data_IF_362588434203
#
_entry.id   IF_362588434203
#
_cell.length_a   1.000
_cell.length_b   1.000
_cell.length_c   1.000
_cell.angle_alpha   90.00
_cell.angle_beta   90.00
_cell.angle_gamma   90.00
#
_symmetry.space_group_name_H-M   'P 1'
#
loop_
_entity.id
_entity.type
_entity.pdbx_description
1 polymer ?
#
# COMPACT_ATOMS: atom_id res chain seq x y z
N UNK A 1 -9.34 10.03 -0.83
CA UNK A 1 -8.51 9.81 0.04
C UNK A 1 -7.30 8.76 -0.78
N UNK A 2 -5.89 8.64 -0.24
CA UNK A 2 -4.76 8.70 -1.28
C UNK A 2 -3.65 7.71 -0.58
N UNK A 3 -3.24 6.79 -0.77
CA UNK A 3 -1.90 6.02 0.25
C UNK A 3 -0.94 6.74 -0.95
N UNK A 4 0.52 7.32 -0.49
CA UNK A 4 1.55 8.13 -1.45
C UNK A 4 2.61 7.27 -0.69
N UNK A 5 3.17 6.70 -1.37
CA UNK A 5 4.59 5.88 -1.21
C UNK A 5 5.88 5.85 -2.61
N UNK A 6 6.67 5.62 -2.47
CA UNK A 6 7.27 5.22 -3.59
C UNK A 6 7.34 3.66 -3.98
N UNK A 7 6.89 3.85 -5.25
CA UNK A 7 6.58 2.20 -5.88
C UNK A 7 7.48 1.48 -6.04
N UNK A 8 7.37 -0.12 -6.38
CA UNK A 8 8.31 -0.69 -6.35
C UNK A 8 8.97 -0.70 -7.92
N UNK A 9 10.15 -0.79 -8.30
CA UNK A 9 10.29 -0.85 -9.73
C UNK A 9 10.02 -1.80 -10.39
N UNK A 10 9.92 -3.25 -10.07
CA UNK A 10 9.56 -4.24 -11.07
C UNK A 10 7.87 -4.36 -11.23
N UNK A 11 7.37 -3.91 -9.68
CA UNK A 11 5.90 -4.09 -9.74
C UNK A 11 5.15 -2.77 -9.26
N UNK A 12 5.00 -1.11 -9.91
CA UNK A 12 4.49 -0.07 -9.26
C UNK A 12 2.66 -0.17 -8.93
N UNK A 13 2.63 -1.45 -8.65
CA UNK A 13 1.20 -1.49 -7.87
C UNK A 13 2.04 -1.37 -6.27
N UNK A 14 3.10 -2.09 -5.99
CA UNK A 14 3.54 -2.31 -4.51
C UNK A 14 4.39 -1.12 -4.01
N UNK A 15 4.06 -1.07 -3.13
CA UNK A 15 5.32 -0.22 -1.87
C UNK A 15 6.19 -0.75 -1.99
N UNK A 16 7.71 0.24 -2.32
CA UNK A 16 8.97 -0.01 -2.08
C UNK A 16 9.12 -0.32 -0.45
N UNK A 17 10.04 -1.11 0.00
CA UNK A 17 10.53 -1.35 0.80
C UNK A 17 12.77 -0.82 0.74
N UNK A 18 12.78 -0.85 2.00
CA UNK A 18 14.44 -0.15 2.19
C UNK A 18 14.64 -1.50 2.99
N UNK A 19 16.41 -1.76 2.68
CA UNK A 19 16.75 -3.09 3.17
C UNK A 19 16.93 -4.42 3.04
N UNK A 20 15.15 -4.79 2.60
CA UNK A 20 15.66 -6.20 2.01
C UNK A 20 15.43 -6.26 0.27
N UNK A 21 15.41 -7.22 -0.63
CA UNK A 21 15.34 -6.85 -1.82
C UNK A 21 14.58 -8.28 -2.00
N UNK A 22 14.23 -8.09 -3.12
CA UNK A 22 13.21 -9.40 -4.30
C UNK A 22 11.45 -9.39 -2.91
N UNK A 23 11.53 -8.42 -2.55
CA UNK A 23 9.74 -8.31 -2.55
C UNK A 23 9.58 -6.94 -2.03
N UNK A 24 8.00 -6.49 -2.52
CA UNK A 24 7.09 -5.56 -1.69
C UNK A 24 5.99 -5.60 -1.36
N UNK A 25 5.50 -4.32 -0.74
CA UNK A 25 4.11 -4.44 0.18
C UNK A 25 2.89 -3.99 -1.21
N UNK A 26 2.22 -5.15 -1.03
CA UNK A 26 0.52 -4.69 -0.91
C UNK A 26 -0.13 -4.20 -0.26
N UNK A 27 -0.80 -2.90 -0.49
CA UNK A 27 -1.37 -2.50 0.35
C UNK A 27 -2.86 -2.54 -0.45
N UNK A 28 -4.28 -3.55 0.78
CA UNK A 28 -5.86 -3.55 -0.09
C UNK A 28 -6.69 -3.18 1.39
N UNK A 29 -7.70 -2.76 0.61
CA UNK A 29 -8.79 -2.74 1.61
C UNK A 29 -9.52 -3.72 2.06
N UNK A 30 -10.52 -3.54 2.66
CA UNK A 30 -11.34 -4.64 3.88
C UNK A 30 -11.56 -5.89 2.84
N UNK A 31 -11.96 -5.64 1.91
CA UNK A 31 -12.95 -6.24 0.64
C UNK A 31 -11.51 -7.13 -0.15
N UNK A 32 -10.58 -7.06 0.22
CA UNK A 32 -9.33 -7.37 -0.34
C UNK A 32 -9.04 -6.58 -2.03
N UNK A 33 -9.71 -5.66 -2.46
CA UNK A 33 -9.15 -4.58 -3.31
C UNK A 33 -7.59 -3.76 -3.39
N UNK A 34 -7.02 -3.80 -4.34
CA UNK A 34 -5.82 -3.22 -4.22
C UNK A 34 -5.67 -1.94 -4.56
N UNK A 35 -4.63 -1.17 -3.64
CA UNK A 35 -4.97 0.11 -3.25
C UNK A 35 -3.90 0.63 -4.22
N UNK A 36 -4.57 1.31 -5.28
CA UNK A 36 -3.48 2.11 -6.13
C UNK A 36 -2.41 3.12 -5.65
N UNK A 37 -0.99 3.22 -5.56
CA UNK A 37 -0.37 4.22 -5.18
C UNK A 37 -0.79 5.84 -5.92
N UNK A 38 -0.74 7.37 -5.27
CA UNK A 38 -0.56 8.15 -5.79
C UNK A 38 -1.90 8.19 -6.66
N UNK A 39 -3.03 7.78 -6.63
CA UNK A 39 -4.03 7.94 -7.20
C UNK A 39 -5.25 8.33 -6.64
N UNK A 40 -6.02 9.14 -6.53
CA UNK A 40 -7.08 9.61 -6.06
C UNK A 40 -8.15 7.70 -5.72
N UNK A 41 -7.95 7.36 -5.07
CA UNK A 41 -8.97 6.28 -4.15
C UNK A 41 -10.25 6.74 -4.71
N UNK A 42 -10.74 5.78 -5.18
CA UNK A 42 -12.84 5.61 -4.80
C UNK A 42 -13.16 6.47 -4.20
N UNK A 43 -14.09 7.21 -4.29
CA UNK A 43 -14.77 7.99 -2.85
C UNK A 43 -15.36 6.50 -2.32
N UNK A 44 -14.57 7.18 -0.65
CA UNK A 44 -14.75 6.26 0.23
C UNK A 44 -16.22 6.58 1.03
N UNK A 45 -17.43 6.16 0.68
CA UNK A 45 -18.26 6.45 1.29
C UNK A 45 -18.55 5.61 2.78
N UNK A 46 -18.12 6.78 3.72
CA UNK A 46 -18.25 6.06 5.34
C UNK A 46 -19.70 5.78 5.43
N UNK A 47 -19.89 4.42 6.14
CA UNK A 47 -21.44 4.37 6.63
C UNK A 47 -21.39 5.30 7.99
N UNK A 48 -23.06 5.31 8.28
CA UNK A 48 -22.98 6.27 9.34
C UNK A 48 -22.91 5.32 10.20
N UNK A 49 -21.83 5.82 11.50
CA UNK A 49 -20.94 4.95 12.62
C UNK A 49 -19.74 4.67 12.23
N UNK A 50 -18.94 4.35 11.01
CA UNK A 50 -17.78 4.15 10.69
C UNK A 50 -16.30 4.98 10.86
N UNK A 51 -15.54 4.78 11.92
CA UNK A 51 -14.94 5.26 12.44
C UNK A 51 -13.12 4.36 12.47
N UNK A 52 -13.85 3.30 11.63
CA UNK A 52 -12.20 2.73 11.28
C UNK A 52 -12.38 2.51 10.28
N UNK A 53 -11.53 2.48 9.49
CA UNK A 53 -10.79 1.87 8.20
C UNK A 53 -9.76 1.15 8.21
N UNK A 54 -9.92 -0.49 7.83
CA UNK A 54 -9.04 -1.25 7.77
C UNK A 54 -8.66 -1.95 6.74
N UNK A 55 -7.23 -1.98 6.97
CA UNK A 55 -6.35 -2.04 5.55
C UNK A 55 -5.09 -3.26 5.70
N UNK A 56 -4.89 -4.24 4.96
CA UNK A 56 -3.77 -5.34 5.13
C UNK A 56 -2.84 -5.25 4.15
N UNK A 57 -1.75 -5.13 4.60
CA UNK A 57 -0.60 -5.36 4.23
C UNK A 57 0.12 -6.70 3.96
N UNK A 58 0.48 -7.03 2.96
CA UNK A 58 0.74 -8.27 2.35
C UNK A 58 1.96 -8.27 1.37
N UNK A 59 3.36 -8.91 1.80
CA UNK A 59 4.65 -9.18 1.45
C UNK A 59 4.84 -9.80 0.10
N UNK A 60 4.88 -9.61 -1.06
CA UNK A 60 4.93 -9.62 -2.35
C UNK A 60 6.24 -9.69 -2.89
N UNK A 61 6.73 -11.25 -3.62
CA UNK A 61 7.44 -11.24 -4.20
C UNK A 61 8.05 -10.33 -5.48
N UNK A 62 8.95 -9.62 -5.41
CA UNK A 62 9.12 -9.25 -6.97
C UNK A 62 10.10 -9.83 -8.24
N UNK A 63 10.39 -9.37 -8.77
CA UNK A 63 11.64 -9.87 -9.92
C UNK A 63 13.05 -9.51 -9.63
N UNK A 64 13.57 -8.55 -8.69
CA UNK A 64 14.34 -8.35 -8.18
C UNK A 64 14.89 -9.99 -7.74
N UNK A 65 16.06 -10.24 -7.76
CA UNK A 65 16.71 -11.32 -6.30
C UNK A 65 16.44 -11.19 -5.15
N UNK A 66 16.04 -11.93 -4.46
CA UNK A 66 15.35 -12.32 -2.93
C UNK A 66 16.98 -12.12 -1.99
N UNK A 67 17.09 -10.90 -1.28
CA UNK A 67 18.41 -10.72 -0.38
C UNK A 67 17.61 -10.39 0.76
N UNK A 68 17.47 -11.42 1.86
CA UNK A 68 17.18 -11.72 2.78
C UNK A 68 17.87 -10.15 4.19
N UNK A 69 16.64 -9.75 4.74
CA UNK A 69 17.13 -8.85 5.52
C UNK A 69 15.72 -7.83 6.22
N UNK A 70 16.52 -7.50 7.53
CA UNK A 70 15.14 -6.28 8.05
C UNK A 70 15.01 -5.66 7.12
N UNK A 71 13.46 -5.26 6.85
CA UNK A 71 13.03 -3.91 6.12
C UNK A 71 12.02 -3.58 6.82
N UNK A 72 11.84 -2.12 5.71
CA UNK A 72 10.51 -0.88 6.14
C UNK A 72 9.74 -0.23 5.08
N UNK A 73 9.04 0.52 5.16
CA UNK A 73 9.05 1.19 4.56
C UNK A 73 7.55 2.52 4.64
N UNK A 74 7.47 3.42 4.42
CA UNK A 74 6.70 5.27 4.65
C UNK A 74 5.76 4.96 3.60
N UNK A 75 4.65 5.13 4.30
CA UNK A 75 3.64 5.69 3.80
C UNK A 75 2.60 6.56 4.25
N UNK A 76 2.41 7.80 3.44
CA UNK A 76 1.65 9.17 3.71
C UNK A 76 -0.15 8.43 3.45
N UNK A 77 -0.70 8.69 4.48
CA UNK A 77 -2.12 8.89 4.50
C UNK A 77 -2.75 9.91 4.45
N UNK A 78 -3.48 10.36 3.13
CA UNK A 78 -3.94 11.24 2.75
C UNK A 78 -5.95 11.19 2.75
N UNK A 79 -6.54 12.09 3.81
CA UNK A 79 -8.00 12.11 3.98
C UNK A 79 -8.49 13.40 3.65
N UNK A 80 -9.44 13.52 2.48
CA UNK A 80 -9.92 14.69 2.33
C UNK A 80 -11.55 14.36 2.72
N UNK A 81 -12.74 15.74 3.30
CA UNK A 81 -13.51 15.57 3.71
C UNK A 81 -14.44 16.93 2.58
N UNK A 82 -15.43 17.01 1.90
CA UNK A 82 -15.90 17.48 1.31
C UNK A 82 -17.36 17.96 2.59
#
# INVERSE_FOLDING_TARGET
MSFIAPADADNPELVKVHGASGLALRISDDRGRDIRLGSRGAPLALAVGQNALNYRITPERTRAPLLPGAYAAVVDFQLSYD
#
